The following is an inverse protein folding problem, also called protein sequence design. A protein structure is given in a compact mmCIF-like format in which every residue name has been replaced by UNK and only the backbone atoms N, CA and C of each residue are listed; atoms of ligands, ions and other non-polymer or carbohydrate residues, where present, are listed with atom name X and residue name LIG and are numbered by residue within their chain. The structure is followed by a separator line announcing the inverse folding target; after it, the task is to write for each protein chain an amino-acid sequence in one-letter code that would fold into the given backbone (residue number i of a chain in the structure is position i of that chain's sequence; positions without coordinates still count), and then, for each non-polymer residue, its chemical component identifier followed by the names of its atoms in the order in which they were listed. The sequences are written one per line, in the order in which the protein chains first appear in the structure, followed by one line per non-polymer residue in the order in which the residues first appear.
data_IF_996582802886
#
_entry.id   IF_996582802886
#
_cell.length_a   1.000
_cell.length_b   1.000
_cell.length_c   1.000
_cell.angle_alpha   90.00
_cell.angle_beta   90.00
_cell.angle_gamma   90.00
#
_symmetry.space_group_name_H-M   'P 1'
#
loop_
_entity.id
_entity.type
_entity.pdbx_description
1 polymer ?
#
# COMPACT_ATOMS: atom_id res chain seq x y z
N UNK A 1 4.12 -0.34 -20.90
CA UNK A 1 4.91 0.43 -19.95
C UNK A 1 4.09 0.76 -19.01
N UNK A 2 5.48 0.24 -17.73
CA UNK A 2 4.88 0.56 -16.37
C UNK A 2 5.12 1.63 -15.89
N UNK A 3 4.56 2.58 -14.72
CA UNK A 3 4.54 3.59 -14.66
C UNK A 3 6.11 3.64 -12.90
N UNK A 4 6.37 2.50 -12.65
CA UNK A 4 7.62 2.34 -12.10
C UNK A 4 8.56 1.21 -12.91
N UNK A 5 9.26 1.67 -12.61
CA UNK A 5 10.68 0.45 -13.26
C UNK A 5 11.59 -0.29 -12.06
N UNK A 6 11.86 -0.91 -11.89
CA UNK A 6 13.03 -1.82 -11.57
C UNK A 6 13.99 -2.04 -11.71
N UNK A 7 15.13 -1.86 -11.43
CA UNK A 7 16.74 -1.40 -12.46
C UNK A 7 17.41 -2.66 -11.27
N UNK A 8 17.83 -3.53 -11.75
CA UNK A 8 18.28 -4.39 -11.16
C UNK A 8 20.15 -4.65 -11.72
N UNK A 9 20.67 -3.59 -12.92
CA UNK A 9 21.91 -3.20 -13.17
C UNK A 9 22.76 -3.39 -12.28
N UNK A 10 23.01 -3.27 -10.88
CA UNK A 10 23.57 -3.45 -9.58
C UNK A 10 24.14 -4.74 -8.64
N UNK A 11 22.94 -5.60 -8.99
CA UNK A 11 23.11 -6.66 -9.01
C UNK A 11 23.95 -7.98 -9.80
N UNK A 12 24.51 -7.51 -10.85
CA UNK A 12 25.20 -8.34 -11.60
C UNK A 12 26.59 -8.92 -10.86
N UNK A 13 27.14 -8.65 -9.91
CA UNK A 13 28.03 -9.42 -9.17
C UNK A 13 27.87 -9.93 -7.84
N UNK A 14 26.58 -10.32 -7.48
CA UNK A 14 26.24 -10.82 -6.68
C UNK A 14 24.80 -12.24 -6.92
N UNK A 15 24.68 -11.48 -8.56
CA UNK A 15 23.12 -12.16 -8.80
C UNK A 15 23.81 -13.39 -10.69
N UNK A 16 23.98 -14.53 -11.04
CA UNK A 16 24.05 -14.92 -11.83
C UNK A 16 22.73 -14.55 -12.89
N UNK A 17 22.83 -14.62 -14.15
CA UNK A 17 21.17 -14.12 -14.82
C UNK A 17 20.79 -15.40 -15.16
N UNK A 18 21.00 -16.69 -14.56
CA UNK A 18 20.07 -17.83 -14.75
C UNK A 18 19.39 -18.03 -13.31
N UNK A 19 19.56 -17.31 -11.84
CA UNK A 19 19.04 -17.63 -10.85
C UNK A 19 17.70 -17.18 -10.89
N UNK A 20 17.51 -15.87 -11.38
CA UNK A 20 15.76 -15.47 -11.71
C UNK A 20 15.39 -16.22 -12.19
N UNK A 21 15.86 -17.14 -13.35
CA UNK A 21 15.22 -17.47 -13.95
C UNK A 21 14.19 -18.98 -13.00
N UNK A 22 15.46 -19.53 -12.65
CA UNK A 22 15.67 -20.46 -12.09
C UNK A 22 14.51 -20.56 -10.76
N UNK A 23 14.14 -19.55 -10.33
CA UNK A 23 13.41 -19.10 -8.83
C UNK A 23 11.74 -18.83 -9.63
N UNK A 24 11.63 -18.86 -11.21
CA UNK A 24 10.49 -18.97 -11.79
C UNK A 24 9.17 -19.88 -11.28
N UNK A 25 9.44 -21.08 -10.90
CA UNK A 25 8.63 -22.34 -10.73
C UNK A 25 7.87 -22.01 -9.30
N UNK A 26 9.03 -21.14 -8.43
CA UNK A 26 8.42 -21.02 -6.77
C UNK A 26 7.54 -19.57 -6.96
N UNK A 27 8.11 -18.36 -7.71
CA UNK A 27 7.00 -17.37 -8.13
C UNK A 27 5.91 -17.50 -8.68
N UNK A 28 5.65 -18.32 -9.75
CA UNK A 28 4.51 -19.01 -10.19
C UNK A 28 3.52 -19.78 -9.40
N UNK A 29 4.06 -20.81 -8.14
CA UNK A 29 3.05 -21.29 -7.13
C UNK A 29 3.03 -19.92 -6.34
N UNK A 30 3.68 -19.24 -5.73
CA UNK A 30 3.38 -18.06 -4.86
C UNK A 30 2.26 -17.22 -5.40
N UNK A 31 2.22 -16.23 -6.63
CA UNK A 31 1.36 -15.68 -7.29
C UNK A 31 -0.15 -16.99 -7.63
N UNK A 32 0.38 -17.99 -7.97
CA UNK A 32 -1.31 -18.97 -7.82
C UNK A 32 -1.95 -18.81 -6.31
N UNK A 33 -1.25 -19.43 -5.70
CA UNK A 33 -1.92 -19.27 -4.23
C UNK A 33 -2.58 -17.58 -3.80
N UNK A 34 -1.58 -17.09 -4.21
CA UNK A 34 -1.93 -15.92 -3.93
C UNK A 34 -3.68 -15.68 -4.41
N UNK A 35 -4.05 -15.28 -5.95
CA UNK A 35 -4.38 -14.57 -6.38
C UNK A 35 -5.77 -15.77 -6.77
N UNK A 36 -5.77 -17.03 -6.28
CA UNK A 36 -6.55 -17.82 -6.01
C UNK A 36 -7.05 -18.89 -5.08
N UNK A 37 -6.41 -17.41 -3.70
CA UNK A 37 -6.88 -17.98 -2.25
C UNK A 37 -7.29 -19.27 -1.94
N UNK A 38 -6.03 -19.77 -2.21
CA UNK A 38 -5.73 -21.50 -1.66
C UNK A 38 -4.61 -21.61 -0.40
N UNK A 39 -3.45 -20.44 -0.34
CA UNK A 39 -2.78 -20.46 0.79
C UNK A 39 -3.32 -20.25 1.72
N UNK A 40 -2.09 -19.91 3.36
CA UNK A 40 -2.33 -19.79 4.12
C UNK A 40 -2.91 -17.99 4.03
N UNK A 41 -3.71 -17.55 4.75
CA UNK A 41 -4.25 -16.20 5.16
C UNK A 41 -4.91 -15.86 4.18
N UNK A 42 -5.15 -16.80 3.11
CA UNK A 42 -6.37 -16.24 2.22
C UNK A 42 -7.31 -15.68 2.24
N UNK A 43 -7.95 -15.55 3.70
CA UNK A 43 -9.26 -14.14 3.79
C UNK A 43 -8.34 -12.87 4.01
N UNK A 44 -7.35 -13.14 4.42
CA UNK A 44 -6.75 -11.10 3.87
C UNK A 44 -6.32 -10.70 2.62
N UNK A 45 -6.93 -11.37 1.84
CA UNK A 45 -6.42 -10.68 0.45
C UNK A 45 -7.13 -9.66 -0.02
N UNK A 46 -8.15 -8.92 0.71
CA UNK A 46 -8.43 -8.04 -0.14
C UNK A 46 -8.14 -6.54 -0.58
N UNK A 47 -6.80 -6.47 -0.14
CA UNK A 47 -5.99 -5.76 -0.84
C UNK A 47 -5.38 -6.03 -2.46
N UNK A 48 -5.88 -6.83 -2.60
CA UNK A 48 -5.98 -7.39 -4.57
C UNK A 48 -6.56 -6.47 -5.25
N UNK A 49 -7.86 -6.36 -4.85
CA UNK A 49 -9.05 -5.88 -6.03
C UNK A 49 -9.26 -4.42 -5.16
N UNK A 50 -8.50 -4.28 -3.80
CA UNK A 50 -9.14 -2.73 -3.65
C UNK A 50 -8.85 -1.80 -4.19
N UNK A 51 -8.03 -1.90 -5.02
CA UNK A 51 -7.26 -0.36 -5.75
C UNK A 51 -8.60 -0.41 -6.99
N UNK A 52 -9.27 -0.82 -7.83
CA UNK A 52 -10.67 -1.62 -8.52
C UNK A 52 -12.11 -1.58 -8.41
N UNK A 53 -12.18 -2.32 -6.95
CA UNK A 53 -13.46 -2.76 -6.42
C UNK A 53 -13.50 -1.73 -4.63
N UNK A 54 -12.90 -1.05 -4.58
CA UNK A 54 -13.27 0.10 -3.12
C UNK A 54 -15.00 0.04 -3.47
N UNK A 55 -15.66 0.43 -2.48
CA UNK A 55 -16.13 1.32 -2.09
C UNK A 55 -16.66 2.71 -2.54
N UNK A 56 -17.08 3.05 -3.81
CA UNK A 56 -17.49 4.67 -4.24
C UNK A 56 -18.18 5.36 -3.12
N UNK A 57 -19.38 4.98 -2.56
CA UNK A 57 -20.09 5.51 -1.87
C UNK A 57 -19.72 5.89 -0.56
N UNK A 58 -18.76 4.91 -0.31
CA UNK A 58 -18.12 5.02 1.16
C UNK A 58 -16.52 6.05 0.46
N UNK A 59 -16.38 6.03 -0.37
CA UNK A 59 -14.98 6.68 -0.72
C UNK A 59 -15.77 8.67 -0.73
N UNK A 60 -16.63 8.89 -1.68
CA UNK A 60 -17.53 9.70 -1.32
C UNK A 60 -18.05 10.86 -0.04
N UNK A 61 -18.36 9.36 0.57
CA UNK A 61 -18.29 10.47 2.19
C UNK A 61 -17.12 10.69 3.08
N UNK A 62 -15.85 9.54 2.51
CA UNK A 62 -14.78 10.02 3.11
C UNK A 62 -14.31 11.47 2.97
N UNK A 63 -14.35 11.60 1.45
CA UNK A 63 -14.03 13.15 0.74
C UNK A 63 -14.96 14.14 1.23
N UNK A 64 -16.05 14.28 1.50
CA UNK A 64 -17.33 14.89 2.60
C UNK A 64 -16.89 15.30 3.56
N UNK A 65 -16.39 13.86 4.52
CA UNK A 65 -15.95 14.23 5.72
C UNK A 65 -14.56 15.48 6.23
N UNK A 66 -13.70 14.91 4.82
CA UNK A 66 -12.37 15.82 4.87
C UNK A 66 -12.84 16.90 4.43
N UNK A 67 -13.38 17.75 3.90
CA UNK A 67 -13.85 19.11 3.43
C UNK A 67 -14.58 19.19 4.62
N UNK A 68 -15.56 19.20 5.08
CA UNK A 68 -16.22 19.31 6.38
C UNK A 68 -15.26 19.73 7.81
N UNK A 69 -14.19 18.51 8.15
CA UNK A 69 -13.11 18.71 8.92
C UNK A 69 -12.01 20.01 8.71
N UNK A 70 -11.74 19.89 7.10
CA UNK A 70 -11.01 21.51 6.87
C UNK A 70 -11.69 22.59 7.06
N UNK A 71 -13.02 22.78 6.80
CA UNK A 71 -13.84 23.92 7.16
C UNK A 71 -14.35 24.11 8.36
N UNK A 72 -13.76 23.16 9.32
CA UNK A 72 -14.28 23.58 11.19
C UNK A 72 -13.40 23.49 11.90
N UNK A 73 -12.14 22.98 11.32
CA UNK A 73 -10.86 22.48 12.45
C UNK A 73 -9.69 23.05 12.00
N UNK A 74 -8.85 23.75 12.49
CA UNK A 74 -6.84 24.11 12.61
C UNK A 74 -6.10 23.00 12.18
N UNK A 75 -6.64 21.88 13.43
CA UNK A 75 -5.66 20.46 13.54
C UNK A 75 -7.07 19.32 13.47
N UNK A 76 -6.41 18.31 12.90
CA UNK A 76 -6.84 17.37 12.87
C UNK A 76 -5.88 16.00 13.63
N UNK A 77 -6.60 15.47 14.68
CA UNK A 77 -5.44 14.56 15.32
C UNK A 77 -6.18 12.95 14.86
N UNK A 78 -5.07 12.16 14.32
CA UNK A 78 -5.20 10.94 14.34
C UNK A 78 -5.13 10.14 15.47
N UNK A 79 -6.05 9.13 15.96
CA UNK A 79 -5.53 8.21 16.69
C UNK A 79 -5.21 6.70 16.55
N UNK A 80 -4.46 6.24 16.13
CA UNK A 80 -4.26 4.94 15.91
C UNK A 80 -2.44 4.51 15.65
N UNK A 81 -2.19 2.97 15.86
CA UNK A 81 -0.54 2.35 16.02
C UNK A 81 -1.00 1.47 14.61
N UNK A 82 0.42 0.49 14.66
CA UNK A 82 0.41 0.40 13.47
C UNK A 82 0.09 0.44 12.06
N UNK A 83 -0.63 -0.31 11.31
CA UNK A 83 -0.97 -0.04 10.24
C UNK A 83 -1.65 1.29 9.73
N UNK A 84 -2.34 1.47 10.97
CA UNK A 84 -3.65 2.79 11.35
C UNK A 84 -2.51 3.75 11.61
N UNK A 85 -1.43 3.77 12.05
CA UNK A 85 -0.66 5.29 11.78
C UNK A 85 0.44 5.04 10.67
N UNK A 86 1.05 3.98 10.22
CA UNK A 86 2.37 4.31 9.12
C UNK A 86 1.62 4.71 7.67
N UNK A 87 0.72 3.88 7.25
CA UNK A 87 0.62 4.29 6.48
C UNK A 87 -0.41 5.58 5.91
N UNK A 88 -1.38 6.38 6.62
CA UNK A 88 -1.60 7.49 7.19
C UNK A 88 -0.28 8.73 7.11
N UNK A 89 0.57 7.99 8.19
CA UNK A 89 1.97 9.02 8.22
C UNK A 89 2.52 9.25 7.36
N UNK A 90 3.11 8.31 6.44
CA UNK A 90 4.05 8.04 5.40
C UNK A 90 3.28 9.00 4.24
N UNK A 91 1.93 8.58 4.14
CA UNK A 91 0.87 9.07 2.46
C UNK A 91 1.70 11.03 3.03
N UNK A 92 1.20 11.54 3.91
CA UNK A 92 0.88 12.76 4.50
C UNK A 92 2.60 13.20 4.71
N UNK A 93 3.41 12.48 4.61
CA UNK A 93 4.71 13.24 4.97
C UNK A 93 5.61 13.24 3.73
N UNK A 94 5.30 12.09 2.92
CA UNK A 94 5.65 11.90 1.15
C UNK A 94 4.84 13.08 0.36
N UNK A 95 4.21 13.77 0.93
CA UNK A 95 3.06 14.20 -0.52
C UNK A 95 2.82 15.68 0.62
N UNK A 96 3.07 16.01 1.22
CA UNK A 96 3.06 17.35 2.35
C UNK A 96 4.64 18.34 2.31
N UNK A 97 4.66 19.51 1.56
CA UNK A 97 5.68 20.31 2.18
C UNK A 97 5.90 20.42 3.71
N UNK A 98 4.46 20.48 4.51
CA UNK A 98 4.03 20.41 5.89
C UNK A 98 4.13 19.40 6.73
N UNK A 99 5.32 19.50 7.99
CA UNK A 99 4.98 18.02 8.68
C UNK A 99 3.18 18.27 9.57
N UNK A 100 2.61 17.47 9.37
CA UNK A 100 1.35 17.07 10.23
C UNK A 100 1.92 16.31 11.49
N UNK A 101 2.01 16.62 12.42
CA UNK A 101 1.75 15.74 13.73
C UNK A 101 0.84 14.96 13.99
N UNK A 102 1.16 13.73 13.73
CA UNK A 102 0.02 12.29 14.28
C UNK A 102 0.69 12.24 15.81
N UNK A 103 -0.25 12.38 16.86
CA UNK A 103 -0.32 12.18 18.27
C UNK A 103 0.09 10.39 18.38
N UNK A 104 0.69 9.61 18.74
CA UNK A 104 0.72 8.23 19.68
C UNK A 104 -0.23 8.36 20.73
N UNK A 105 -1.36 7.83 20.95
CA UNK A 105 -1.75 7.67 22.33
C UNK A 105 -1.54 5.88 23.02
#
# INVERSE_FOLDING_TARGET
MSYIKFDSSKLDKFVHANELEQMQPLVTAADKELREGTGAGKDFRGFIDLPVNYDKDEFARIKAAAKKVQGNSQVFVAIGIGGSYLGARMAVDFLSQTSVTLTLI
#
